data_IF_489809333579
#
_entry.id   IF_489809333579
#
_cell.length_a   1.000
_cell.length_b   1.000
_cell.length_c   1.000
_cell.angle_alpha   90.00
_cell.angle_beta   90.00
_cell.angle_gamma   90.00
#
_symmetry.space_group_name_H-M   'P 1'
#
loop_
_entity.id
_entity.type
_entity.pdbx_description
1 polymer ?
#
# COMPACT_ATOMS: atom_id res chain seq x y z
N UNK A 1 -32.16 -3.18 1.24
CA UNK A 1 -31.46 -2.35 1.83
C UNK A 1 -31.15 -2.38 3.38
N UNK A 2 -29.98 -3.06 4.22
CA UNK A 2 -30.16 -3.74 5.17
C UNK A 2 -30.03 -2.06 5.82
N UNK A 3 -30.72 -1.49 6.82
CA UNK A 3 -30.74 -0.33 7.97
C UNK A 3 -29.49 -0.90 8.97
N UNK A 4 -28.31 -0.29 8.89
CA UNK A 4 -27.53 -0.25 9.87
C UNK A 4 -28.97 0.30 11.46
N UNK A 5 -28.25 -0.89 12.37
CA UNK A 5 -29.09 -1.09 13.49
C UNK A 5 -28.30 -0.09 14.75
N UNK A 6 -28.77 0.13 15.51
CA UNK A 6 -28.37 1.18 16.82
C UNK A 6 -27.11 0.50 17.54
N UNK A 7 -27.15 -1.15 17.63
CA UNK A 7 -25.95 -1.81 17.94
C UNK A 7 -24.96 -2.02 17.39
N UNK A 8 -24.73 -1.80 15.95
CA UNK A 8 -23.99 -1.76 14.69
C UNK A 8 -22.96 -0.92 15.44
N UNK A 9 -21.55 -1.09 14.80
CA UNK A 9 -20.21 -0.48 14.91
C UNK A 9 -20.08 0.22 13.56
N UNK A 10 -20.46 1.52 13.42
CA UNK A 10 -19.55 1.73 12.28
C UNK A 10 -18.41 2.26 12.43
N UNK A 11 -16.78 1.93 12.25
CA UNK A 11 -15.87 2.35 12.13
C UNK A 11 -15.37 3.10 10.88
N UNK A 12 -14.50 4.33 11.06
CA UNK A 12 -14.31 4.86 9.79
C UNK A 12 -12.91 6.28 10.28
N UNK A 13 -12.50 6.51 9.23
CA UNK A 13 -11.44 7.45 9.23
C UNK A 13 -11.84 8.58 8.75
N UNK A 14 -11.54 9.70 10.27
CA UNK A 14 -12.08 10.88 10.10
C UNK A 14 -11.22 11.89 9.81
N UNK A 15 -10.23 11.65 9.18
CA UNK A 15 -9.61 12.56 8.10
C UNK A 15 -9.56 12.96 6.72
N UNK A 16 -10.51 11.42 6.49
CA UNK A 16 -11.19 11.37 5.21
C UNK A 16 -12.32 13.26 4.49
N UNK A 17 -12.10 13.35 3.80
CA UNK A 17 -12.71 14.44 3.42
C UNK A 17 -14.30 14.57 2.81
N UNK A 18 -13.88 13.11 2.13
CA UNK A 18 -15.55 12.67 1.43
C UNK A 18 -16.51 11.97 2.63
N UNK A 19 -15.50 11.03 3.47
CA UNK A 19 -16.03 10.86 4.91
C UNK A 19 -17.06 11.49 5.48
N UNK A 20 -16.16 13.13 5.86
CA UNK A 20 -16.39 14.32 6.27
C UNK A 20 -17.95 14.61 5.95
N UNK A 21 -17.89 14.80 4.62
CA UNK A 21 -18.97 15.30 3.36
C UNK A 21 -20.57 14.62 3.92
N UNK A 22 -19.87 13.45 3.75
CA UNK A 22 -21.02 12.24 3.51
C UNK A 22 -21.99 12.59 4.75
N UNK A 23 -20.80 12.22 5.72
CA UNK A 23 -21.96 12.15 7.29
C UNK A 23 -22.43 13.21 7.91
N UNK A 24 -22.03 14.67 7.28
CA UNK A 24 -23.02 15.42 7.48
C UNK A 24 -24.54 15.31 7.24
N UNK A 25 -24.73 14.77 5.86
CA UNK A 25 -25.96 14.31 5.10
C UNK A 25 -26.35 13.28 5.50
N UNK A 26 -26.57 12.36 6.56
CA UNK A 26 -26.74 10.74 7.21
C UNK A 26 -26.81 11.00 8.48
N UNK A 27 -27.91 10.87 8.68
CA UNK A 27 -27.85 10.53 10.49
C UNK A 27 -27.98 8.94 10.49
N UNK A 28 -26.33 8.67 11.00
CA UNK A 28 -26.09 7.77 11.32
C UNK A 28 -26.43 7.10 12.61
N UNK A 29 -27.30 5.79 12.96
CA UNK A 29 -27.79 5.46 14.10
C UNK A 29 -26.72 4.28 14.70
N UNK A 30 -26.08 3.22 13.71
CA UNK A 30 -24.85 3.13 14.66
C UNK A 30 -24.01 3.46 15.51
N UNK A 31 -23.27 3.18 16.55
CA UNK A 31 -22.14 3.69 17.00
C UNK A 31 -21.01 4.01 16.68
N UNK A 32 -20.65 5.32 16.58
CA UNK A 32 -19.58 5.52 15.94
C UNK A 32 -17.93 5.84 16.48
N UNK A 33 -17.22 4.97 15.74
CA UNK A 33 -15.86 4.66 16.00
C UNK A 33 -15.00 5.70 15.42
N UNK A 34 -14.77 7.11 15.25
CA UNK A 34 -14.04 7.51 14.69
C UNK A 34 -12.59 7.51 14.85
N UNK A 35 -11.23 7.41 13.68
CA UNK A 35 -9.99 7.25 13.61
C UNK A 35 -9.83 8.51 13.31
N UNK A 36 -7.95 9.01 13.37
CA UNK A 36 -7.51 9.51 12.60
C UNK A 36 -5.78 9.70 12.54
N UNK A 37 -5.14 10.10 11.88
CA UNK A 37 -3.41 10.27 12.25
C UNK A 37 -3.38 11.35 14.19
N UNK A 38 -3.81 11.72 14.24
CA UNK A 38 -3.84 12.99 15.18
C UNK A 38 -5.39 12.83 16.00
N UNK A 39 -4.69 12.97 17.80
CA UNK A 39 -6.04 13.29 18.45
C UNK A 39 -6.71 14.88 17.63
N UNK A 40 -7.90 14.37 17.99
CA UNK A 40 -8.23 15.42 17.89
C UNK A 40 -9.57 15.10 18.51
N UNK A 41 -11.06 16.22 18.79
CA UNK A 41 -12.32 15.72 19.38
C UNK A 41 -13.22 14.98 18.99
N UNK A 42 -13.55 13.86 19.80
CA UNK A 42 -14.82 13.13 19.04
C UNK A 42 -13.69 11.66 18.54
N UNK A 43 -12.39 11.79 18.14
CA UNK A 43 -11.94 10.57 17.46
C UNK A 43 -11.08 9.61 18.83
N UNK A 44 -11.72 8.52 18.71
CA UNK A 44 -11.00 7.29 19.54
C UNK A 44 -10.00 6.72 19.34
N UNK A 45 -9.59 6.94 17.98
CA UNK A 45 -7.95 5.79 17.74
C UNK A 45 -7.09 6.70 16.85
N UNK A 46 -5.66 7.28 17.48
CA UNK A 46 -5.02 8.18 16.62
C UNK A 46 -3.39 7.21 17.11
N UNK A 47 -2.69 8.36 16.56
CA UNK A 47 -1.25 8.36 16.99
C UNK A 47 -0.96 9.64 18.05
N UNK A 48 -0.04 8.94 18.79
CA UNK A 48 0.48 10.44 19.60
C UNK A 48 1.64 10.12 20.40
N UNK A 49 2.59 10.72 20.24
CA UNK A 49 3.99 10.62 20.98
C UNK A 49 4.64 8.99 20.55
N UNK A 50 4.57 8.90 18.98
CA UNK A 50 4.34 7.43 18.77
C UNK A 50 3.95 6.41 19.45
N UNK A 51 2.55 6.47 19.92
CA UNK A 51 2.15 5.54 20.76
C UNK A 51 0.78 5.12 19.65
N UNK A 52 0.42 4.25 19.02
CA UNK A 52 -0.76 4.05 18.78
C UNK A 52 -2.02 3.46 19.91
N UNK A 53 -2.72 4.56 20.02
CA UNK A 53 -3.71 4.38 20.82
C UNK A 53 -5.24 4.33 20.02
N UNK A 54 -6.16 3.26 21.23
CA UNK A 54 -7.55 3.65 21.03
C UNK A 54 -8.49 3.78 22.44
N UNK A 55 -9.11 4.76 22.56
CA UNK A 55 -9.70 5.42 23.95
C UNK A 55 -10.82 4.25 24.15
N UNK A 56 -12.01 3.64 23.00
CA UNK A 56 -12.88 3.00 22.87
C UNK A 56 -13.31 2.24 22.80
N UNK A 57 -13.96 0.85 22.61
CA UNK A 57 -15.00 0.77 23.91
C UNK A 57 -13.73 0.43 24.66
N UNK A 58 -12.61 -0.33 24.85
CA UNK A 58 -11.80 -0.58 25.78
C UNK A 58 -10.38 0.39 25.66
N UNK A 59 -9.95 1.12 26.37
CA UNK A 59 -8.55 1.84 26.64
C UNK A 59 -7.43 0.73 25.80
N UNK A 60 -6.86 0.77 25.04
CA UNK A 60 -5.78 0.29 24.58
C UNK A 60 -4.64 1.29 23.96
N UNK A 61 -3.57 0.81 24.07
CA UNK A 61 -2.34 1.40 23.86
C UNK A 61 -0.62 0.41 23.55
N UNK A 62 -0.20 0.45 22.35
CA UNK A 62 1.25 -0.17 22.17
C UNK A 62 2.00 1.03 21.80
N UNK A 63 3.23 0.94 21.22
CA UNK A 63 4.53 1.56 20.56
C UNK A 63 4.17 1.06 18.82
N UNK A 64 3.89 2.35 18.26
CA UNK A 64 3.82 2.63 16.74
C UNK A 64 4.91 1.82 16.47
N UNK A 65 6.45 1.50 16.81
CA UNK A 65 7.18 0.96 16.03
C UNK A 65 6.97 -0.47 16.45
N UNK A 66 5.99 -0.84 17.57
CA UNK A 66 5.82 -2.53 17.54
C UNK A 66 4.75 -3.00 16.30
N UNK A 67 3.91 -2.62 15.37
CA UNK A 67 3.36 -2.81 14.38
C UNK A 67 4.43 -3.09 13.81
N UNK A 68 3.59 -3.90 12.72
CA UNK A 68 4.64 -5.32 11.85
C UNK A 68 4.11 -4.70 10.62
N UNK A 69 3.71 -4.02 10.33
CA UNK A 69 3.26 -3.27 9.04
C UNK A 69 3.86 -2.13 9.14
N UNK A 70 4.68 -1.47 8.53
CA UNK A 70 5.03 -0.01 8.40
C UNK A 70 4.39 0.76 7.17
N UNK A 71 4.82 2.34 7.07
CA UNK A 71 3.69 3.02 6.54
C UNK A 71 2.66 3.33 6.70
N UNK A 72 2.26 4.96 6.96
CA UNK A 72 0.83 5.62 7.14
C UNK A 72 -0.49 4.53 6.57
N UNK A 73 -0.05 4.73 5.47
CA UNK A 73 -1.73 3.65 4.98
C UNK A 73 -2.19 2.28 6.04
N UNK A 74 -0.91 1.41 6.27
CA UNK A 74 -1.04 0.59 7.59
C UNK A 74 -1.14 1.00 8.60
N UNK A 75 -0.69 2.05 9.34
CA UNK A 75 -1.47 2.53 10.30
C UNK A 75 -2.65 2.93 10.47
N UNK A 76 -3.01 3.35 9.02
CA UNK A 76 -4.91 3.30 9.57
C UNK A 76 -5.44 1.89 9.49
N UNK A 77 -4.64 0.92 9.01
CA UNK A 77 -5.70 0.06 8.75
C UNK A 77 -5.13 -0.74 9.84
N UNK A 78 -4.35 -0.62 10.63
CA UNK A 78 -4.28 -0.89 12.11
C UNK A 78 -5.24 -0.08 13.22
N UNK A 79 -5.20 0.85 12.74
CA UNK A 79 -6.50 1.34 13.63
C UNK A 79 -7.66 0.89 13.46
N UNK A 80 -8.28 0.43 12.30
CA UNK A 80 -9.69 0.44 11.76
C UNK A 80 -9.36 -1.29 12.62
N UNK A 81 -8.44 -1.99 12.25
CA UNK A 81 -8.72 -3.62 12.85
C UNK A 81 -8.43 -3.59 14.06
N UNK A 82 -7.45 -2.89 15.09
CA UNK A 82 -7.78 -3.13 16.51
C UNK A 82 -9.06 -2.87 16.79
N UNK A 83 -9.60 -1.27 16.75
CA UNK A 83 -10.90 -1.20 17.10
C UNK A 83 -11.39 -1.76 16.31
N UNK A 84 -12.00 -2.48 15.38
CA UNK A 84 -13.05 -3.69 15.01
C UNK A 84 -12.91 -4.97 16.26
N UNK A 85 -11.56 -5.01 16.47
CA UNK A 85 -11.27 -6.25 17.04
C UNK A 85 -12.01 -6.13 18.85
N UNK A 86 -11.45 -4.50 19.11
CA UNK A 86 -11.69 -4.02 20.32
C UNK A 86 -13.23 -4.15 20.67
N UNK A 87 -13.81 -3.55 19.59
CA UNK A 87 -15.83 -3.85 19.75
C UNK A 87 -16.01 -5.02 19.93
N UNK A 88 -15.40 -6.03 18.78
CA UNK A 88 -15.78 -7.14 19.12
C UNK A 88 -15.49 -8.06 20.65
N UNK A 89 -14.70 -7.40 21.71
CA UNK A 89 -14.54 -8.18 22.66
C UNK A 89 -13.25 -9.18 22.66
N UNK A 90 -12.38 -8.97 21.45
CA UNK A 90 -11.28 -9.34 21.57
C UNK A 90 -9.89 -8.86 22.73
N UNK A 91 -9.22 -10.15 23.10
CA UNK A 91 -8.52 -9.93 24.37
C UNK A 91 -6.90 -8.73 24.16
N UNK A 92 -7.08 -7.26 24.89
CA UNK A 92 -5.72 -6.67 24.37
C UNK A 92 -4.70 -7.75 23.85
N UNK A 93 -4.20 -8.51 24.93
CA UNK A 93 -2.73 -9.39 24.29
C UNK A 93 -3.39 -10.01 23.27
N UNK A 94 -4.13 -10.34 22.99
CA UNK A 94 -4.15 -10.94 21.16
C UNK A 94 -4.35 -9.99 20.01
N UNK A 95 -4.64 -8.98 20.58
CA UNK A 95 -4.81 -7.67 19.79
C UNK A 95 -3.70 -7.05 19.22
N UNK A 96 -2.95 -7.21 20.25
CA UNK A 96 -1.08 -6.87 20.56
C UNK A 96 -0.19 -7.31 19.71
N UNK A 97 -0.47 -8.52 19.80
CA UNK A 97 0.40 -9.93 19.49
C UNK A 97 -0.13 -9.63 17.79
N UNK A 98 -1.21 -9.96 17.47
CA UNK A 98 -1.94 -10.14 16.05
C UNK A 98 -0.99 -8.78 15.61
N UNK A 99 -1.61 -7.53 15.90
CA UNK A 99 -0.75 -6.26 15.28
C UNK A 99 0.76 -6.25 15.10
N UNK A 100 1.69 -6.58 16.11
CA UNK A 100 3.10 -7.65 16.61
C UNK A 100 3.92 -8.27 14.98
N UNK A 101 3.03 -9.06 15.27
CA UNK A 101 3.25 -10.50 14.42
C UNK A 101 2.83 -10.68 12.87
N UNK A 102 1.61 -10.05 12.15
CA UNK A 102 0.95 -10.26 11.50
C UNK A 102 2.23 -10.07 10.25
N UNK A 103 2.50 -11.35 9.39
CA UNK A 103 3.43 -11.49 8.18
C UNK A 103 2.82 -10.05 7.04
N UNK A 104 1.89 -9.73 6.93
CA UNK A 104 1.65 -8.73 5.90
C UNK A 104 0.93 -9.55 4.83
N UNK A 105 0.22 -8.95 3.99
CA UNK A 105 -0.59 -9.62 2.92
C UNK A 105 0.03 -9.94 1.49
N UNK A 106 -0.03 -11.23 1.25
CA UNK A 106 1.11 -11.35 0.02
C UNK A 106 0.69 -10.50 -1.51
N UNK A 107 1.41 -10.48 -1.79
CA UNK A 107 2.23 -9.48 -3.02
C UNK A 107 1.41 -8.06 -2.40
N UNK A 108 1.41 -7.60 -1.83
CA UNK A 108 1.39 -6.33 -0.99
C UNK A 108 2.50 -5.41 -0.12
N UNK A 109 3.50 -4.72 -0.73
CA UNK A 109 4.64 -4.59 -0.17
C UNK A 109 5.49 -5.76 0.47
N UNK A 110 5.23 -6.61 0.06
CA UNK A 110 6.07 -7.95 0.03
C UNK A 110 7.14 -8.01 0.27
N UNK A 111 8.22 -8.27 0.95
CA UNK A 111 9.85 -8.53 0.82
C UNK A 111 10.26 -9.60 0.73
N UNK A 112 10.15 -10.09 -0.91
CA UNK A 112 10.51 -11.20 -1.36
C UNK A 112 12.02 -11.65 -0.96
N UNK A 113 13.42 -10.80 -1.54
CA UNK A 113 14.52 -11.45 -1.33
C UNK A 113 15.63 -10.15 -1.44
N UNK A 114 16.84 -10.11 -0.88
CA UNK A 114 17.66 -9.34 -0.78
C UNK A 114 18.80 -9.84 -2.35
N UNK A 115 19.32 -9.59 -3.34
CA UNK A 115 20.06 -10.16 -4.40
C UNK A 115 21.34 -8.89 -4.57
N UNK A 116 22.54 -8.82 -4.35
CA UNK A 116 23.55 -8.06 -4.62
C UNK A 116 23.60 -6.40 -3.76
N UNK A 117 22.69 -6.60 -2.74
CA UNK A 117 22.90 -5.17 -2.02
C UNK A 117 21.47 -4.97 -2.35
N UNK A 118 20.36 -5.10 -3.40
CA UNK A 118 19.19 -5.12 -3.71
C UNK A 118 18.23 -5.38 -3.30
N UNK A 119 17.11 -4.78 -2.64
CA UNK A 119 16.12 -5.45 -2.10
C UNK A 119 15.13 -5.48 -3.15
N UNK A 120 14.16 -6.56 -3.30
CA UNK A 120 12.88 -7.18 -4.49
C UNK A 120 12.09 -7.37 -3.54
N UNK A 121 10.89 -5.91 -3.47
CA UNK A 121 9.75 -5.90 -3.07
C UNK A 121 8.29 -6.06 -4.29
N UNK A 122 7.98 -7.06 -3.93
CA UNK A 122 6.36 -7.49 -4.43
C UNK A 122 5.07 -6.80 -3.92
N UNK A 123 4.56 -6.01 -4.84
CA UNK A 123 3.49 -4.74 -4.55
C UNK A 123 2.68 -5.30 -5.78
N UNK A 124 2.46 -6.63 -6.23
CA UNK A 124 1.51 -6.55 -7.50
C UNK A 124 -0.12 -6.31 -7.70
N UNK A 125 -0.32 -6.07 -5.70
CA UNK A 125 -1.96 -6.21 -5.65
C UNK A 125 -1.92 -4.15 -6.21
N UNK A 126 -1.40 -3.39 -6.36
CA UNK A 126 -1.24 -2.41 -6.41
C UNK A 126 -1.55 -1.94 -7.92
N UNK A 127 -2.74 -2.49 -8.26
CA UNK A 127 -3.43 -2.83 -9.27
C UNK A 127 -4.50 -0.45 -9.93
N UNK A 128 -4.15 0.04 -8.87
CA UNK A 128 -4.16 1.73 -9.32
C UNK A 128 -3.14 2.74 -9.18
N UNK A 129 -3.22 3.82 -9.02
CA UNK A 129 -2.10 5.04 -8.92
C UNK A 129 -2.16 5.11 -7.63
N UNK A 130 -3.39 4.79 -6.73
CA UNK A 130 -3.38 5.75 -5.52
C UNK A 130 -2.38 4.46 -4.77
N UNK A 131 -2.69 3.08 -4.92
CA UNK A 131 -1.89 2.20 -4.26
C UNK A 131 -0.29 2.39 -4.31
N UNK A 132 0.26 2.52 -5.83
CA UNK A 132 1.33 2.84 -6.20
C UNK A 132 1.80 4.18 -5.26
N UNK A 133 1.20 5.02 -5.34
CA UNK A 133 1.52 6.23 -4.43
C UNK A 133 2.02 6.23 -3.29
N UNK A 134 1.38 5.38 -2.53
CA UNK A 134 1.39 4.62 -0.90
C UNK A 134 2.60 3.73 -1.18
N UNK A 135 3.01 2.88 -2.05
CA UNK A 135 4.15 2.01 -2.20
C UNK A 135 5.13 3.46 -2.56
N UNK A 136 5.21 4.22 -3.24
CA UNK A 136 6.58 4.57 -3.36
C UNK A 136 6.93 5.64 -2.17
N UNK A 137 5.64 6.05 -1.30
CA UNK A 137 5.45 6.73 -0.23
C UNK A 137 6.34 6.36 0.60
N UNK A 138 6.23 5.03 0.93
CA UNK A 138 6.42 3.89 2.01
C UNK A 138 7.84 3.72 1.57
N UNK A 139 8.87 3.92 0.87
CA UNK A 139 9.90 3.66 -0.05
C UNK A 139 10.94 4.67 0.58
N UNK A 140 11.93 3.90 1.26
CA UNK A 140 12.80 4.59 2.35
C UNK A 140 14.44 4.83 1.32
N UNK A 141 14.23 4.39 0.25
CA UNK A 141 15.42 3.82 -0.49
C UNK A 141 15.39 4.51 -2.09
N UNK A 142 16.51 4.46 -2.78
CA UNK A 142 16.36 5.12 -4.62
C UNK A 142 15.40 3.66 -5.46
N UNK A 143 14.50 3.70 -5.81
CA UNK A 143 13.58 2.59 -6.77
C UNK A 143 13.85 2.76 -8.15
N UNK A 144 14.03 0.97 -8.44
CA UNK A 144 13.62 0.91 -9.82
C UNK A 144 12.24 0.42 -9.85
N UNK A 145 11.33 1.18 -10.32
CA UNK A 145 10.06 1.25 -10.40
C UNK A 145 9.78 0.24 -11.64
N UNK A 146 8.42 -1.39 -11.28
CA UNK A 146 8.12 -1.28 -12.25
C UNK A 146 6.72 -1.47 -12.40
N UNK A 147 6.01 -0.58 -13.61
CA UNK A 147 5.19 -0.06 -13.64
C UNK A 147 4.56 -0.35 -15.04
N UNK A 148 3.01 -0.93 -14.98
CA UNK A 148 2.52 -1.40 -16.25
C UNK A 148 1.17 -2.29 -16.19
N UNK A 149 1.09 -2.64 -17.48
CA UNK A 149 -0.06 -3.76 -17.27
C UNK A 149 -1.26 -3.17 -18.46
N UNK A 150 -2.45 -3.81 -17.78
CA UNK A 150 -3.72 -3.56 -19.07
C UNK A 150 -4.23 -2.75 -17.91
N UNK A 151 -3.87 -0.71 -19.07
CA UNK A 151 -4.50 0.69 -17.99
C UNK A 151 -6.02 0.44 -18.77
N UNK A 152 -6.77 1.17 -17.77
CA UNK A 152 -8.01 1.50 -17.70
C UNK A 152 -8.46 2.98 -17.47
N UNK A 153 -7.72 3.70 -18.22
CA UNK A 153 -7.68 4.93 -17.93
C UNK A 153 -7.22 6.08 -16.89
N UNK A 154 -5.99 5.62 -16.14
CA UNK A 154 -5.54 5.74 -15.17
C UNK A 154 -4.90 7.37 -15.54
N UNK A 155 -4.58 8.26 -14.64
CA UNK A 155 -4.37 9.24 -14.51
C UNK A 155 -3.34 8.92 -13.49
N UNK A 156 -1.88 9.55 -14.32
CA UNK A 156 -0.86 9.04 -14.08
C UNK A 156 0.09 10.55 -12.91
N UNK A 157 -0.38 11.65 -12.97
CA UNK A 157 -0.24 12.79 -12.80
C UNK A 157 0.11 12.74 -11.19
N UNK A 158 -0.49 12.50 -10.36
CA UNK A 158 -0.39 12.16 -9.08
C UNK A 158 0.36 11.30 -8.15
N UNK A 159 1.15 10.45 -9.42
CA UNK A 159 2.41 9.71 -8.95
C UNK A 159 3.76 10.29 -9.04
N UNK A 160 3.40 11.16 -10.34
CA UNK A 160 4.74 11.96 -10.87
C UNK A 160 6.14 12.46 -9.91
N UNK A 161 5.45 13.17 -8.74
CA UNK A 161 6.32 13.62 -8.11
C UNK A 161 7.36 12.91 -7.24
N UNK A 162 6.35 12.14 -6.82
CA UNK A 162 7.19 10.99 -6.04
C UNK A 162 7.93 9.75 -6.48
N UNK A 163 7.80 9.92 -8.52
CA UNK A 163 8.72 9.01 -9.31
C UNK A 163 9.92 9.98 -9.45
N UNK A 164 9.83 11.30 -9.72
CA UNK A 164 11.18 12.11 -9.82
C UNK A 164 11.89 12.50 -8.44
N UNK A 165 10.92 12.33 -7.41
CA UNK A 165 11.86 12.21 -6.09
C UNK A 165 12.53 11.11 -5.81
N UNK A 166 12.34 9.75 -6.15
CA UNK A 166 12.21 8.26 -5.51
C UNK A 166 13.27 7.49 -6.25
N UNK A 167 12.72 7.53 -7.72
CA UNK A 167 13.02 6.46 -8.90
C UNK A 167 14.70 7.03 -9.22
N UNK A 168 15.38 5.84 -9.39
CA UNK A 168 16.47 5.85 -10.00
C UNK A 168 16.56 5.49 -11.50
N UNK A 169 15.33 4.58 -11.43
CA UNK A 169 15.25 3.99 -13.17
C UNK A 169 13.37 3.76 -13.28
N UNK A 170 13.13 2.97 -14.06
CA UNK A 170 11.39 3.02 -14.35
C UNK A 170 11.40 1.88 -15.92
N UNK A 171 11.41 0.55 -14.69
CA UNK A 171 10.87 -0.52 -15.90
C UNK A 171 9.14 -0.68 -16.26
N UNK A 172 8.63 -0.38 -17.75
CA UNK A 172 7.41 -0.55 -18.06
C UNK A 172 7.21 -2.34 -18.59
N UNK A 173 6.34 -2.83 -18.27
CA UNK A 173 5.74 -4.14 -18.13
C UNK A 173 4.69 -4.10 -18.60
N UNK A 174 4.06 -4.32 -19.85
CA UNK A 174 3.08 -4.86 -20.29
C UNK A 174 2.79 -5.00 -22.18
N UNK A 175 1.57 -5.45 -22.25
CA UNK A 175 1.17 -5.84 -23.55
C UNK A 175 1.42 -4.08 -24.38
N UNK A 176 1.10 -3.81 -23.76
CA UNK A 176 1.08 -2.45 -24.69
C UNK A 176 1.81 -1.32 -23.52
N UNK A 177 2.64 -0.03 -24.10
CA UNK A 177 2.94 0.55 -22.82
C UNK A 177 3.16 2.31 -23.19
N UNK A 178 2.28 2.17 -24.55
CA UNK A 178 2.68 4.12 -25.12
C UNK A 178 2.12 4.61 -24.11
N UNK A 179 1.13 4.56 -22.95
CA UNK A 179 0.60 5.71 -22.63
C UNK A 179 1.55 5.30 -21.41
N UNK A 180 2.32 4.88 -21.22
CA UNK A 180 3.48 5.07 -19.76
C UNK A 180 4.74 6.07 -20.56
N UNK A 181 4.97 5.44 -21.63
CA UNK A 181 5.90 6.21 -22.82
C UNK A 181 5.59 7.79 -23.06
N UNK A 182 4.20 8.07 -23.29
CA UNK A 182 3.66 9.85 -23.27
C UNK A 182 3.60 10.32 -21.70
N UNK A 183 3.81 9.48 -20.61
CA UNK A 183 3.99 9.89 -19.25
C UNK A 183 4.62 9.89 -18.52
N UNK A 184 6.08 9.08 -18.73
CA UNK A 184 7.28 8.88 -17.73
C UNK A 184 8.77 9.04 -18.80
N UNK A 185 8.60 9.14 -20.26
CA UNK A 185 9.90 9.04 -21.29
C UNK A 185 10.61 11.12 -20.74
N UNK A 186 9.87 11.97 -20.50
CA UNK A 186 10.70 13.40 -20.31
C UNK A 186 10.81 13.48 -19.18
N UNK A 187 10.76 12.82 -17.92
CA UNK A 187 11.52 12.61 -16.68
C UNK A 187 12.70 12.88 -16.39
N UNK A 188 13.58 12.37 -17.57
CA UNK A 188 14.95 12.43 -17.27
C UNK A 188 15.45 11.71 -16.06
N UNK A 189 14.64 10.46 -16.09
CA UNK A 189 14.90 9.12 -15.59
C UNK A 189 14.97 8.00 -16.53
N UNK A 190 16.00 6.92 -16.68
CA UNK A 190 16.29 6.20 -17.29
C UNK A 190 14.92 4.69 -17.34
N UNK A 191 14.15 4.53 -18.80
CA UNK A 191 13.86 3.79 -18.50
C UNK A 191 13.43 2.66 -19.59
N UNK A 192 13.32 1.59 -19.15
CA UNK A 192 13.00 0.04 -20.37
C UNK A 192 11.91 -0.01 -20.63
N UNK A 193 11.77 -0.89 -21.57
CA UNK A 193 10.49 -1.27 -22.09
C UNK A 193 10.58 -2.56 -22.53
N UNK A 194 9.54 -3.29 -21.57
CA UNK A 194 9.44 -4.35 -21.49
C UNK A 194 8.22 -5.47 -21.64
N UNK A 195 8.27 -6.50 -21.99
CA UNK A 195 6.93 -7.11 -22.53
C UNK A 195 6.64 -8.91 -21.96
N UNK A 196 7.44 -9.01 -20.89
CA UNK A 196 7.55 -10.52 -20.28
C UNK A 196 8.32 -10.17 -18.92
N UNK A 197 8.04 -10.89 -18.40
CA UNK A 197 8.43 -10.59 -16.83
C UNK A 197 9.88 -11.32 -16.67
N UNK A 198 10.20 -11.92 -17.59
CA UNK A 198 11.55 -12.69 -17.69
C UNK A 198 12.57 -11.28 -17.87
N UNK A 199 12.22 -10.45 -19.04
CA UNK A 199 12.71 -9.34 -19.67
C UNK A 199 12.60 -8.02 -18.64
N UNK A 200 11.46 -8.02 -17.80
CA UNK A 200 11.35 -6.89 -17.22
C UNK A 200 12.59 -6.91 -15.62
N UNK A 201 12.48 -8.86 -15.48
CA UNK A 201 13.77 -8.89 -14.02
C UNK A 201 15.31 -9.06 -14.27
N UNK A 202 15.20 -9.18 -16.04
CA UNK A 202 16.74 -8.74 -16.64
C UNK A 202 17.03 -7.56 -16.62
N UNK A 203 15.86 -6.86 -17.13
CA UNK A 203 16.21 -5.04 -16.80
C UNK A 203 16.57 -4.26 -15.61
N UNK A 204 15.70 -4.70 -14.61
CA UNK A 204 15.90 -4.69 -13.05
C UNK A 204 17.58 -5.18 -12.51
N UNK A 205 18.05 -6.07 -12.85
CA UNK A 205 19.03 -7.01 -13.17
C UNK A 205 20.02 -5.73 -13.15
N UNK A 206 20.38 -5.16 -14.08
CA UNK A 206 21.30 -4.29 -15.10
C UNK A 206 21.20 -2.72 -14.40
N UNK A 207 19.90 -2.48 -14.05
CA UNK A 207 20.04 -1.44 -13.81
C UNK A 207 19.96 -0.60 -11.83
N UNK A 208 19.52 -1.79 -11.45
CA UNK A 208 19.55 -1.47 -9.57
C UNK A 208 21.04 -1.46 -9.60
N UNK A 209 21.23 -0.80 -8.41
CA UNK A 209 22.63 -0.82 -7.74
C UNK A 209 22.37 -1.17 -6.09
N UNK A 210 23.24 -1.69 -5.44
CA UNK A 210 23.16 -1.51 -4.02
C UNK A 210 22.98 -0.75 -3.66
N UNK A 211 21.96 -1.11 -2.38
CA UNK A 211 21.22 -0.05 -1.36
C UNK A 211 19.74 0.50 -2.11
N UNK A 212 19.82 -0.02 -3.82
CA UNK A 212 18.67 0.17 -3.88
C UNK A 212 17.30 -0.40 -4.02
N UNK A 213 16.33 -0.57 -3.83
CA UNK A 213 14.91 -1.60 -3.90
C UNK A 213 14.43 -1.36 -5.37
N UNK A 214 14.16 -2.88 -5.78
CA UNK A 214 13.33 -3.18 -7.40
C UNK A 214 12.04 -3.28 -6.30
N UNK A 215 11.29 -2.47 -7.33
CA UNK A 215 9.61 -2.71 -6.82
C UNK A 215 8.26 -2.47 -7.83
N UNK A 216 7.96 -3.83 -7.45
CA UNK A 216 6.75 -4.42 -8.30
C UNK A 216 5.36 -3.46 -7.75
N UNK A 217 5.38 -2.26 -8.11
CA UNK A 217 3.86 -1.82 -8.22
C UNK A 217 3.15 -0.88 -9.34
N UNK A 218 2.70 -2.29 -10.05
CA UNK A 218 2.44 -1.57 -11.69
C UNK A 218 0.97 -0.93 -11.89
N UNK A 219 0.45 0.16 -10.88
CA UNK A 219 -0.65 1.02 -11.28
C UNK A 219 -2.29 0.53 -12.08
N UNK A 220 -1.71 -0.65 -12.41
CA UNK A 220 -2.51 -0.82 -13.57
C UNK A 220 -2.68 -2.68 -13.09
N UNK A 221 -4.01 -3.47 -13.85
CA UNK A 221 -4.64 -4.88 -14.03
C UNK A 221 -3.71 -5.55 -14.45
N UNK A 222 -3.69 -6.70 -14.53
CA UNK A 222 -2.73 -7.70 -15.11
C UNK A 222 -3.12 -8.56 -16.31
N UNK A 223 -4.15 -8.45 -16.48
CA UNK A 223 -5.17 -9.49 -17.47
C UNK A 223 -4.52 -9.31 -18.73
N UNK A 224 -3.53 -8.48 -19.31
CA UNK A 224 -2.59 -8.23 -20.38
C UNK A 224 -1.48 -9.33 -20.26
N UNK A 225 -0.56 -9.13 -19.96
CA UNK A 225 0.02 -10.59 -19.77
C UNK A 225 0.24 -11.87 -18.92
N UNK A 226 -0.94 -11.40 -17.87
CA UNK A 226 -1.02 -12.39 -16.42
C UNK A 226 -2.18 -12.92 -16.26
N UNK A 227 -2.32 -14.03 -15.89
CA UNK A 227 -4.02 -14.47 -15.70
C UNK A 227 -4.57 -13.98 -14.14
N UNK A 228 -4.16 -13.20 -13.36
CA UNK A 228 -4.71 -12.28 -12.33
C UNK A 228 -3.03 -11.20 -11.68
N UNK A 229 -3.51 -10.65 -10.80
CA UNK A 229 -2.17 -10.15 -10.52
C UNK A 229 -1.51 -11.25 -9.23
N UNK A 230 -2.15 -12.32 -8.48
CA UNK A 230 -0.97 -13.22 -7.93
C UNK A 230 -0.40 -13.92 -8.96
N UNK A 231 -0.75 -14.27 -10.08
CA UNK A 231 0.15 -15.16 -11.10
C UNK A 231 1.36 -14.00 -11.68
N UNK A 232 0.95 -12.61 -11.66
CA UNK A 232 2.04 -11.29 -12.18
C UNK A 232 3.30 -11.78 -10.40
N UNK A 233 2.46 -11.52 -9.42
CA UNK A 233 3.58 -11.81 -8.27
C UNK A 233 4.37 -12.85 -8.22
N UNK A 234 3.59 -14.14 -8.20
CA UNK A 234 4.26 -15.32 -8.67
C UNK A 234 5.54 -15.30 -8.89
N UNK A 235 5.44 -14.98 -10.48
CA UNK A 235 6.35 -14.80 -11.36
C UNK A 235 7.31 -13.92 -10.77
N UNK A 236 7.10 -12.90 -10.30
CA UNK A 236 8.29 -11.65 -9.83
C UNK A 236 8.95 -12.48 -8.86
N UNK A 237 8.09 -13.02 -7.48
CA UNK A 237 9.18 -13.66 -6.58
C UNK A 237 9.82 -14.92 -7.02
N UNK A 238 9.16 -15.55 -8.29
CA UNK A 238 10.29 -16.99 -8.52
C UNK A 238 11.66 -16.10 -9.18
N UNK A 239 11.34 -15.11 -10.04
CA UNK A 239 12.48 -14.85 -11.38
C UNK A 239 13.58 -14.18 -10.38
N UNK A 240 12.77 -13.57 -9.09
CA UNK A 240 13.80 -12.57 -7.95
C UNK A 240 14.47 -13.23 -7.15
N UNK A 241 14.04 -14.24 -6.66
CA UNK A 241 14.77 -15.62 -6.06
C UNK A 241 15.81 -16.62 -6.74
N UNK A 242 15.60 -16.45 -8.15
CA UNK A 242 16.55 -17.10 -9.04
C UNK A 242 17.13 -16.30 -9.86
N UNK A 243 18.13 -14.80 -9.18
CA UNK A 243 18.93 -13.82 -9.69
C UNK A 243 20.34 -14.21 -8.87
#
# INVERSE_FOLDING_TARGET
MYKRQPQDAFIYWADDPIIKRELEKYNIKAIQYPFAELKEKGVIGYIEEGQYKIEQPEPFNMEQESLSLTGKHNIYNSLAAGIASNVAGIKKEDIRKSLSDFPGVEHRLEKVCTVRGVQYINDSKATNVDACWYALEAMKTKVILIIGGKDKGNDYEPIKPLVKEKCSGIVYLGADNQKLHENFDNMGIPVRDTHSMKECMAACYEMAKPGETVLLSPCCASFDLFKNMEDRGEQFKELARNL
#
